data_IF_018253321582
#
_entry.id   IF_018253321582
#
_cell.length_a   1.000
_cell.length_b   1.000
_cell.length_c   1.000
_cell.angle_alpha   90.00
_cell.angle_beta   90.00
_cell.angle_gamma   90.00
#
_symmetry.space_group_name_H-M   'P 1'
#
loop_
_entity.id
_entity.type
_entity.pdbx_description
1 polymer ?
#
# COMPACT_ATOMS: atom_id res chain seq x y z
N UNK A 1 13.11 -20.92 -31.01
CA UNK A 1 13.07 -21.90 -29.63
C UNK A 1 13.41 -20.51 -28.55
N UNK A 2 12.29 -20.38 -28.12
CA UNK A 2 11.84 -19.55 -26.71
C UNK A 2 12.10 -20.36 -25.86
N UNK A 3 13.28 -21.04 -24.73
CA UNK A 3 13.22 -21.50 -23.90
C UNK A 3 12.04 -20.78 -22.77
N UNK A 4 11.23 -21.04 -22.49
CA UNK A 4 10.25 -21.09 -21.23
C UNK A 4 10.94 -21.88 -20.14
N UNK A 5 11.86 -20.83 -19.68
CA UNK A 5 13.31 -20.97 -18.35
C UNK A 5 11.81 -21.35 -17.13
N UNK A 6 11.25 -22.54 -16.66
CA UNK A 6 10.38 -23.28 -16.30
C UNK A 6 11.56 -22.92 -14.98
N UNK A 7 10.22 -21.67 -14.40
CA UNK A 7 10.45 -21.08 -12.76
C UNK A 7 10.03 -21.06 -12.40
N UNK A 8 11.19 -22.18 -11.48
CA UNK A 8 10.60 -23.20 -10.60
C UNK A 8 10.23 -21.54 -9.29
N UNK A 9 8.85 -22.33 -8.94
CA UNK A 9 7.88 -21.49 -7.69
C UNK A 9 9.21 -20.74 -6.24
N UNK A 10 8.76 -20.13 -6.55
CA UNK A 10 9.66 -18.94 -5.21
C UNK A 10 9.06 -19.81 -3.98
N UNK A 11 10.18 -20.33 -3.34
CA UNK A 11 9.67 -20.82 -1.80
C UNK A 11 9.70 -19.29 -0.96
N UNK A 12 9.17 -19.54 -0.25
CA UNK A 12 8.49 -18.07 1.09
C UNK A 12 8.37 -18.73 1.92
N UNK A 13 9.95 -17.68 3.08
CA UNK A 13 9.72 -18.31 4.57
C UNK A 13 8.39 -17.95 5.21
N UNK A 14 8.24 -18.92 6.24
CA UNK A 14 7.22 -18.94 6.86
C UNK A 14 7.31 -17.24 8.22
N UNK A 15 6.59 -16.85 8.36
CA UNK A 15 6.86 -15.49 9.46
C UNK A 15 6.47 -16.51 10.71
N UNK A 16 7.85 -16.25 11.70
CA UNK A 16 7.37 -16.58 12.98
C UNK A 16 6.22 -15.57 13.59
N UNK A 17 5.76 -16.11 14.83
CA UNK A 17 4.38 -15.23 15.38
C UNK A 17 4.73 -13.66 15.44
N UNK A 18 5.86 -13.54 16.22
CA UNK A 18 6.18 -11.93 16.23
C UNK A 18 6.43 -11.26 15.39
N UNK A 19 7.28 -11.76 14.34
CA UNK A 19 7.47 -11.18 12.44
C UNK A 19 5.80 -10.71 12.15
N UNK A 20 5.16 -11.73 12.26
CA UNK A 20 3.37 -11.25 11.71
C UNK A 20 2.46 -10.43 12.37
N UNK A 21 2.84 -10.31 13.98
CA UNK A 21 1.97 -9.49 14.95
C UNK A 21 2.82 -8.32 14.48
N UNK A 22 4.39 -8.01 14.16
CA UNK A 22 4.72 -6.97 13.72
C UNK A 22 4.20 -6.17 12.90
N UNK A 23 3.85 -6.98 11.44
CA UNK A 23 3.56 -6.28 10.71
C UNK A 23 1.80 -6.21 10.54
N UNK A 24 1.07 -6.55 11.50
CA UNK A 24 -0.27 -6.29 11.74
C UNK A 24 -0.15 -5.31 11.90
N UNK A 25 1.04 -4.69 13.69
CA UNK A 25 1.05 -3.79 14.04
C UNK A 25 1.31 -2.45 13.18
N UNK A 26 1.98 -2.57 12.52
CA UNK A 26 2.66 -1.47 11.80
C UNK A 26 1.56 -1.00 10.73
N UNK A 27 1.16 -2.09 10.08
CA UNK A 27 -0.20 -2.04 9.01
C UNK A 27 -1.75 -0.90 9.77
N UNK A 28 -1.64 -1.43 11.21
CA UNK A 28 -3.01 -0.87 11.60
C UNK A 28 -2.40 0.63 12.22
N UNK A 29 -1.50 0.62 12.83
CA UNK A 29 -1.10 1.87 13.21
C UNK A 29 -0.65 3.10 12.12
N UNK A 30 -0.50 2.33 10.93
CA UNK A 30 -0.49 3.40 9.58
C UNK A 30 -2.04 3.66 9.22
N UNK A 31 -2.66 2.54 8.90
CA UNK A 31 -4.02 2.86 9.09
C UNK A 31 -4.68 4.09 9.98
N UNK A 32 -5.05 3.60 11.22
CA UNK A 32 -5.02 4.50 11.98
C UNK A 32 -4.44 6.01 12.09
N UNK A 33 -3.29 5.90 12.20
CA UNK A 33 -2.62 7.13 12.38
C UNK A 33 -3.07 7.66 11.45
N UNK A 34 -3.37 7.90 9.79
CA UNK A 34 -3.89 8.01 8.40
C UNK A 34 -5.16 8.37 8.67
N UNK A 35 -6.17 7.60 9.13
CA UNK A 35 -7.88 8.56 9.19
C UNK A 35 -7.66 9.43 10.51
N UNK A 36 -6.70 9.45 10.80
CA UNK A 36 -6.88 10.65 11.84
C UNK A 36 -6.26 11.44 11.46
N UNK A 37 -5.38 11.25 10.88
CA UNK A 37 -4.59 12.60 9.88
C UNK A 37 -4.94 13.15 9.17
N UNK A 38 -6.13 12.94 8.55
CA UNK A 38 -7.01 12.89 7.57
C UNK A 38 -7.97 14.00 7.49
N UNK A 39 -8.15 13.95 8.98
CA UNK A 39 -8.94 15.13 9.56
C UNK A 39 -8.20 16.54 9.82
N UNK A 40 -6.86 16.32 9.75
CA UNK A 40 -6.11 18.13 9.89
C UNK A 40 -5.76 18.28 8.40
N UNK A 41 -6.40 18.97 7.90
CA UNK A 41 -6.13 19.91 6.91
C UNK A 41 -5.13 20.96 7.05
N UNK A 42 -4.38 20.67 5.81
CA UNK A 42 -2.97 21.69 5.44
C UNK A 42 -3.63 22.72 4.55
N UNK A 43 -4.49 22.28 3.77
CA UNK A 43 -5.02 23.27 2.64
C UNK A 43 -6.00 23.00 2.27
N UNK A 44 -6.99 23.55 1.32
CA UNK A 44 -8.52 23.27 0.77
C UNK A 44 -7.84 21.81 0.20
N UNK A 45 -6.76 21.19 -0.31
CA UNK A 45 -7.29 20.01 -1.22
C UNK A 45 -6.02 19.15 -0.47
N UNK A 46 -5.57 19.23 0.48
CA UNK A 46 -4.46 18.43 0.74
C UNK A 46 -4.40 18.34 2.67
N UNK A 47 -4.03 17.06 3.33
CA UNK A 47 -4.17 16.68 4.61
C UNK A 47 -3.37 16.00 4.77
N UNK A 48 -2.80 16.31 6.43
CA UNK A 48 -1.59 15.31 7.00
C UNK A 48 -2.02 13.45 6.85
N UNK A 49 -3.60 13.10 6.48
CA UNK A 49 -3.43 11.99 6.19
C UNK A 49 -2.62 11.53 4.72
N UNK A 50 -2.80 12.20 3.91
CA UNK A 50 -1.97 12.04 2.09
C UNK A 50 -0.57 11.61 2.43
N UNK A 51 0.38 12.21 3.20
CA UNK A 51 1.39 11.80 3.35
C UNK A 51 1.57 10.57 4.18
N UNK A 52 0.91 10.51 5.32
CA UNK A 52 1.32 8.74 6.25
C UNK A 52 0.35 7.57 5.44
N UNK A 53 -0.40 7.88 4.51
CA UNK A 53 -1.42 6.96 3.75
C UNK A 53 -0.21 5.74 2.75
N UNK A 54 0.70 6.49 1.90
CA UNK A 54 1.17 5.96 0.57
C UNK A 54 2.47 4.99 1.70
N UNK A 55 2.97 5.04 3.37
CA UNK A 55 3.30 4.05 3.78
C UNK A 55 2.53 2.69 3.89
N UNK A 56 1.31 2.98 4.04
CA UNK A 56 0.54 1.35 3.77
C UNK A 56 1.50 0.24 2.79
N UNK A 57 1.42 1.15 1.73
CA UNK A 57 2.41 0.40 0.69
C UNK A 57 3.68 -0.46 0.63
N UNK A 58 5.16 0.66 1.68
CA UNK A 58 5.93 -0.21 2.30
C UNK A 58 5.24 -1.59 3.07
N UNK A 59 4.73 -1.35 4.16
CA UNK A 59 4.42 -2.39 5.22
C UNK A 59 3.83 -3.36 4.31
N UNK A 60 3.09 -3.39 3.00
CA UNK A 60 2.87 -4.75 2.02
C UNK A 60 4.21 -4.90 1.54
N UNK A 61 4.45 -4.14 0.75
CA UNK A 61 5.79 -4.62 0.06
C UNK A 61 6.49 -5.17 0.93
N UNK A 62 7.04 -4.94 2.13
CA UNK A 62 8.16 -5.18 3.12
C UNK A 62 8.00 -7.00 3.51
N UNK A 63 6.62 -7.16 3.49
CA UNK A 63 5.59 -8.54 3.39
C UNK A 63 5.68 -9.08 2.72
N UNK A 64 5.28 -8.77 1.91
CA UNK A 64 5.23 -9.41 0.69
C UNK A 64 6.88 -10.00 0.07
N UNK A 65 8.09 -9.11 -0.19
CA UNK A 65 9.42 -9.64 -0.56
C UNK A 65 9.63 -10.54 0.70
N UNK A 66 9.56 -10.59 2.03
CA UNK A 66 10.08 -11.48 2.98
C UNK A 66 9.30 -13.21 2.77
N UNK A 67 7.83 -12.73 3.29
CA UNK A 67 6.70 -13.43 3.40
C UNK A 67 5.71 -14.20 1.84
N UNK A 68 5.63 -13.60 0.86
CA UNK A 68 5.38 -13.57 0.18
C UNK A 68 3.37 -13.19 -0.28
N UNK A 69 2.85 -12.85 -1.44
CA UNK A 69 1.74 -12.01 -1.31
C UNK A 69 0.82 -12.89 -0.68
N UNK A 70 1.15 -14.47 -0.36
CA UNK A 70 -0.39 -14.97 0.59
C UNK A 70 -0.59 -13.93 2.29
N UNK A 71 0.49 -14.02 2.35
CA UNK A 71 1.22 -13.31 3.73
C UNK A 71 1.03 -11.67 3.32
N UNK A 72 1.08 -11.24 2.97
CA UNK A 72 0.91 -9.75 2.45
C UNK A 72 -0.33 -9.40 2.43
N UNK A 73 -1.07 -10.11 1.48
CA UNK A 73 -2.99 -10.15 1.42
C UNK A 73 -3.71 -10.31 3.11
N UNK A 74 -3.22 -10.92 3.92
CA UNK A 74 -3.83 -11.29 5.50
C UNK A 74 -3.57 -10.04 5.84
N UNK A 75 -2.32 -9.36 6.15
CA UNK A 75 -1.99 -8.31 6.87
C UNK A 75 -2.72 -6.72 5.94
N UNK A 76 -3.36 -6.46 4.38
CA UNK A 76 -3.81 -6.06 4.30
C UNK A 76 -5.43 -6.18 4.59
N UNK A 77 -5.90 -7.27 4.56
CA UNK A 77 -7.36 -7.63 4.98
C UNK A 77 -7.31 -7.17 6.22
N UNK A 78 -6.51 -7.28 7.54
CA UNK A 78 -6.43 -6.79 9.40
C UNK A 78 -6.63 -5.79 8.69
N UNK A 79 -5.57 -4.61 8.51
CA UNK A 79 -5.38 -3.46 7.95
C UNK A 79 -6.63 -2.78 7.88
N UNK A 80 -7.19 -3.34 6.53
CA UNK A 80 -8.87 -2.97 5.78
C UNK A 80 -9.93 -2.86 6.79
N UNK A 81 -10.05 -4.12 7.94
CA UNK A 81 -10.99 -4.11 8.68
C UNK A 81 -10.80 -3.30 9.78
N UNK A 82 -9.10 -2.74 10.37
CA UNK A 82 -9.19 -0.97 11.40
C UNK A 82 -9.46 -0.28 10.23
N UNK A 83 -9.52 -0.09 9.13
CA UNK A 83 -9.67 0.83 8.02
C UNK A 83 -11.37 1.16 8.41
N UNK A 84 -12.19 -0.15 8.57
CA UNK A 84 -13.01 0.30 8.35
C UNK A 84 -13.82 0.42 9.47
N UNK A 85 -13.46 -0.22 10.23
CA UNK A 85 -13.69 0.27 12.45
C UNK A 85 -13.74 1.76 12.23
N UNK A 86 -12.49 2.42 11.95
CA UNK A 86 -11.97 3.83 12.48
C UNK A 86 -12.88 4.28 11.89
N UNK A 87 -12.72 4.23 10.71
CA UNK A 87 -13.76 5.35 9.59
C UNK A 87 -15.33 5.19 9.51
N UNK A 88 -15.99 4.38 10.10
CA UNK A 88 -17.46 4.34 10.59
C UNK A 88 -17.47 4.96 11.85
N UNK A 89 -16.45 4.77 12.77
CA UNK A 89 -16.97 5.98 13.62
C UNK A 89 -16.05 7.31 13.83
N UNK A 90 -15.33 7.85 13.13
CA UNK A 90 -15.38 8.87 12.56
C UNK A 90 -15.20 10.03 11.15
N UNK A 91 -16.35 9.12 10.73
CA UNK A 91 -16.39 9.80 9.13
C UNK A 91 -17.76 9.13 8.51
N UNK A 92 -18.10 10.13 7.46
CA UNK A 92 -19.49 10.21 6.75
C UNK A 92 -19.51 8.70 6.07
N UNK A 93 -20.09 8.11 5.77
CA UNK A 93 -20.62 6.33 5.43
C UNK A 93 -20.25 6.23 4.04
N UNK A 94 -20.48 7.63 3.33
CA UNK A 94 -19.67 7.68 2.13
C UNK A 94 -18.33 7.69 1.97
N UNK A 95 -17.78 8.42 2.85
CA UNK A 95 -16.23 8.53 2.52
C UNK A 95 -15.78 7.32 3.69
N UNK A 96 -16.46 6.68 4.93
CA UNK A 96 -15.69 5.67 4.91
C UNK A 96 -15.61 4.04 3.84
N UNK A 97 -16.78 3.69 2.73
CA UNK A 97 -17.08 3.68 1.98
C UNK A 97 -16.28 3.67 0.71
N UNK A 98 -15.92 5.04 0.09
CA UNK A 98 -14.68 5.64 -0.48
C UNK A 98 -13.33 5.26 -0.08
N UNK A 99 -13.11 5.39 1.27
CA UNK A 99 -12.15 4.88 1.88
C UNK A 99 -11.29 3.15 1.62
N UNK A 100 -12.40 2.65 1.93
CA UNK A 100 -12.44 1.44 2.77
C UNK A 100 -12.03 0.76 1.32
N UNK A 101 -12.91 1.05 -0.05
CA UNK A 101 -12.85 0.13 -1.48
C UNK A 101 -11.65 0.73 -2.06
N UNK A 102 -11.17 2.03 -1.88
CA UNK A 102 -9.90 2.40 -2.86
C UNK A 102 -8.77 1.52 -1.60
N UNK A 103 -8.73 1.50 -0.46
CA UNK A 103 -7.44 0.81 0.27
C UNK A 103 -7.57 -0.57 -0.31
N UNK A 104 -8.90 -1.13 -0.23
CA UNK A 104 -8.36 -2.85 -0.45
C UNK A 104 -8.29 -3.01 -1.84
N UNK A 105 -8.84 -2.28 -2.54
CA UNK A 105 -8.29 -2.85 -4.31
C UNK A 105 -7.23 -2.24 -4.72
N UNK A 106 -6.52 -0.70 -3.96
CA UNK A 106 -5.01 -0.82 -4.26
C UNK A 106 -4.14 -1.36 -3.41
N UNK A 107 -4.60 -1.90 -2.68
CA UNK A 107 -3.42 -3.13 -1.77
C UNK A 107 -3.40 -4.08 -2.40
N UNK A 108 -4.46 -4.72 -2.89
CA UNK A 108 -4.89 -6.13 -3.29
C UNK A 108 -3.75 -5.88 -4.81
N UNK A 109 -3.68 -4.61 -5.70
CA UNK A 109 -3.20 -4.27 -6.46
C UNK A 109 -1.51 -4.34 -6.77
N UNK A 110 -1.20 -3.45 -5.68
CA UNK A 110 -0.05 -3.36 -5.11
C UNK A 110 0.59 -4.63 -4.95
N UNK A 111 0.25 -5.76 -4.08
CA UNK A 111 0.87 -7.16 -3.79
C UNK A 111 1.10 -7.84 -4.72
N UNK A 112 -0.38 -7.73 -6.12
CA UNK A 112 -0.22 -7.90 -7.63
C UNK A 112 1.10 -7.92 -8.35
N UNK A 113 1.21 -6.90 -8.56
CA UNK A 113 2.21 -5.91 -9.22
C UNK A 113 3.70 -5.99 -8.73
N UNK A 114 3.36 -6.11 -7.31
CA UNK A 114 4.76 -5.88 -6.71
C UNK A 114 5.53 -7.59 -6.98
N UNK A 115 4.67 -8.69 -6.18
CA UNK A 115 4.97 -9.91 -7.14
C UNK A 115 5.13 -10.60 -8.36
N UNK A 116 4.41 -9.73 -9.25
CA UNK A 116 4.63 -10.31 -10.44
C UNK A 116 6.35 -9.51 -11.09
N UNK A 117 6.83 -8.18 -10.30
CA UNK A 117 7.93 -8.09 -10.76
C UNK A 117 9.14 -8.14 -9.81
N UNK A 118 8.63 -9.28 -8.44
CA UNK A 118 9.60 -9.20 -7.57
C UNK A 118 11.33 -9.67 -7.99
N UNK A 119 11.16 -10.42 -9.16
CA UNK A 119 12.57 -11.15 -9.62
C UNK A 119 13.12 -9.80 -10.62
N UNK A 120 13.14 -8.60 -10.82
CA UNK A 120 13.46 -7.41 -11.42
C UNK A 120 14.77 -6.23 -10.41
N UNK A 121 14.83 -5.86 -11.04
CA UNK A 121 15.92 -4.46 -9.90
C UNK A 121 15.15 -4.58 -8.74
N UNK A 122 15.66 -4.39 -7.43
CA UNK A 122 14.81 -3.83 -6.35
C UNK A 122 14.42 -3.08 -6.13
N UNK A 123 14.18 -1.96 -6.56
CA UNK A 123 13.75 -0.84 -7.05
C UNK A 123 12.36 -0.53 -7.69
N UNK A 124 12.39 -1.75 -8.63
CA UNK A 124 11.40 -1.84 -9.90
C UNK A 124 10.41 -2.39 -9.27
N UNK A 125 9.86 -3.31 -8.45
CA UNK A 125 9.25 -4.12 -7.82
C UNK A 125 8.20 -3.24 -6.60
N UNK A 126 8.92 -2.44 -6.07
CA UNK A 126 8.43 -1.34 -4.84
C UNK A 126 7.62 -0.19 -6.16
N UNK A 127 8.34 0.63 -6.47
CA UNK A 127 7.84 1.38 -7.38
C UNK A 127 6.96 1.49 -8.13
N UNK A 128 6.82 0.23 -9.19
CA UNK A 128 5.67 0.53 -10.02
C UNK A 128 4.26 -0.35 -9.64
N UNK A 129 4.77 -1.17 -8.12
CA UNK A 129 3.32 -1.91 -7.32
C UNK A 129 3.10 -0.11 -6.45
N UNK A 130 3.59 0.68 -6.22
CA UNK A 130 2.80 1.64 -5.56
C UNK A 130 2.71 2.87 -6.57
N UNK A 131 3.15 3.05 -7.79
CA UNK A 131 2.94 4.10 -8.42
C UNK A 131 1.43 3.83 -9.04
N UNK A 132 0.93 2.28 -9.18
CA UNK A 132 -0.46 1.96 -9.92
C UNK A 132 -0.98 2.11 -8.70
N UNK A 133 -0.36 1.32 -7.78
CA UNK A 133 -1.52 1.37 -6.75
C UNK A 133 -2.55 2.58 -6.30
N UNK A 134 -1.32 3.52 -5.96
CA UNK A 134 -1.84 4.92 -5.80
C UNK A 134 -2.70 5.66 -6.80
N UNK A 135 -2.54 5.00 -8.08
CA UNK A 135 -3.45 5.98 -8.85
C UNK A 135 -4.53 5.37 -9.04
N UNK A 136 -4.84 3.70 -9.10
CA UNK A 136 -6.06 3.17 -8.62
C UNK A 136 -6.50 4.10 -7.19
N UNK A 137 -6.11 3.72 -6.04
CA UNK A 137 -6.06 4.38 -4.84
C UNK A 137 -7.14 6.02 -4.94
N UNK A 138 -6.39 6.60 -5.92
CA UNK A 138 -6.81 8.27 -5.94
C UNK A 138 -8.43 8.16 -6.63
N UNK A 139 -8.10 7.20 -8.03
CA UNK A 139 -9.42 7.18 -8.35
C UNK A 139 -10.55 6.57 -7.83
N UNK A 140 -10.48 5.78 -7.27
CA UNK A 140 -11.86 5.64 -6.38
C UNK A 140 -12.05 5.94 -5.38
N UNK A 141 -10.95 6.43 -4.56
CA UNK A 141 -11.31 7.29 -3.13
C UNK A 141 -11.88 8.83 -3.46
N UNK A 142 -11.61 9.38 -4.78
CA UNK A 142 -12.40 10.36 -5.24
C UNK A 142 -12.96 10.49 -5.85
N UNK A 143 -13.50 9.80 -6.90
CA UNK A 143 -14.44 9.18 -7.64
C UNK A 143 -15.40 8.48 -6.88
N UNK A 144 -15.39 7.89 -5.38
CA UNK A 144 -16.76 7.50 -4.59
C UNK A 144 -17.18 8.79 -3.70
N UNK A 145 -16.30 9.29 -2.95
CA UNK A 145 -16.19 10.53 -2.36
C UNK A 145 -16.50 11.93 -2.84
N UNK A 146 -16.61 12.08 -3.80
CA UNK A 146 -16.74 13.39 -4.02
C UNK A 146 -17.88 13.47 -5.56
N UNK A 147 -17.94 12.36 -5.96
CA UNK A 147 -18.90 12.58 -7.37
C UNK A 147 -19.92 13.17 -7.13
N UNK A 148 -20.53 13.53 -8.74
CA UNK A 148 -22.16 14.18 -8.45
C UNK A 148 -21.88 15.81 -7.40
N UNK A 149 -20.55 16.10 -6.88
CA UNK A 149 -20.19 17.69 -6.07
C UNK A 149 -19.57 18.44 -7.58
N UNK A 150 -20.14 19.92 -6.93
CA UNK A 150 -19.55 21.10 -7.89
C UNK A 150 -18.33 21.39 -7.70
N UNK A 151 -17.70 20.74 -6.62
CA UNK A 151 -15.90 21.33 -6.28
C UNK A 151 -14.68 20.75 -7.69
N UNK A 152 -13.89 21.48 -7.73
CA UNK A 152 -12.80 20.85 -8.65
C UNK A 152 -11.99 19.54 -7.64
N UNK A 153 -12.84 18.93 -7.27
CA UNK A 153 -12.29 17.43 -7.18
C UNK A 153 -11.16 16.95 -7.74
N UNK A 154 -11.27 16.94 -8.86
CA UNK A 154 -10.24 16.16 -9.80
C UNK A 154 -8.68 17.05 -9.55
N UNK A 155 -8.66 18.30 -9.32
CA UNK A 155 -7.42 19.31 -9.09
C UNK A 155 -7.38 18.95 -7.93
N UNK A 156 -8.05 18.37 -6.51
CA UNK A 156 -7.40 18.08 -5.72
C UNK A 156 -7.10 16.92 -5.49
N UNK A 157 -7.54 15.87 -6.32
CA UNK A 157 -7.41 14.22 -6.80
C UNK A 157 -5.65 14.02 -6.88
N UNK A 158 -5.29 15.21 -8.08
CA UNK A 158 -3.87 14.97 -8.40
C UNK A 158 -3.12 15.75 -7.95
N UNK A 159 -3.08 16.45 -6.49
CA UNK A 159 -2.91 17.17 -5.65
C UNK A 159 -1.90 16.23 -4.44
N UNK A 160 -3.29 15.52 -4.12
CA UNK A 160 -3.04 14.32 -2.97
C UNK A 160 -2.39 12.95 -3.79
N UNK A 161 -2.23 12.72 -5.53
CA UNK A 161 -1.73 11.73 -6.01
C UNK A 161 -0.28 12.55 -6.06
N UNK A 162 0.11 13.23 -6.20
CA UNK A 162 1.26 13.86 -6.68
C UNK A 162 2.19 14.09 -5.07
N UNK A 163 1.21 14.25 -4.27
CA UNK A 163 2.14 14.13 -2.58
C UNK A 163 2.21 12.57 -2.56
N UNK A 164 0.96 11.36 -2.46
CA UNK A 164 1.12 10.13 -2.88
C UNK A 164 2.76 9.33 -3.47
N UNK A 165 3.11 9.92 -4.79
CA UNK A 165 3.63 9.58 -5.14
C UNK A 165 4.92 9.97 -5.05
N UNK A 166 5.54 11.21 -4.46
CA UNK A 166 6.49 11.81 -3.99
C UNK A 166 6.87 11.13 -2.66
N UNK A 167 6.38 10.70 -1.61
CA UNK A 167 6.05 9.64 -0.29
C UNK A 167 6.28 8.48 -1.20
N UNK A 168 5.52 7.85 -1.86
CA UNK A 168 6.40 6.66 -2.40
C UNK A 168 7.52 6.59 -3.49
N UNK A 169 8.25 7.30 -4.01
CA UNK A 169 9.53 7.25 -4.25
C UNK A 169 10.87 7.40 -2.92
N UNK A 170 10.10 8.57 -2.03
CA UNK A 170 11.11 8.39 -0.92
C UNK A 170 10.79 7.46 -0.18
N UNK A 171 10.18 6.37 0.09
CA UNK A 171 9.73 5.31 1.05
C UNK A 171 10.71 3.95 -0.17
N UNK A 172 11.49 4.03 -1.37
CA UNK A 172 12.51 3.56 -1.43
C UNK A 172 13.86 3.12 -0.73
N UNK A 173 13.90 4.47 -0.19
CA UNK A 173 14.86 4.46 0.77
C UNK A 173 14.58 3.46 1.59
N UNK A 174 14.07 3.91 2.48
CA UNK A 174 13.46 2.53 3.85
C UNK A 174 13.43 1.21 3.54
N UNK A 175 12.64 1.15 2.25
CA UNK A 175 12.59 -0.29 1.98
C UNK A 175 13.88 -0.39 1.49
N UNK A 176 14.94 -0.29 0.87
CA UNK A 176 15.94 -0.94 0.63
C UNK A 176 16.86 -0.45 2.11
N UNK A 177 16.73 -0.24 2.71
CA UNK A 177 17.45 -0.33 4.42
C UNK A 177 16.75 -1.54 4.73
N UNK A 178 15.79 -2.05 4.69
CA UNK A 178 14.91 -2.53 5.77
C UNK A 178 14.91 -3.79 4.90
N UNK A 179 15.11 -4.18 4.04
CA UNK A 179 14.93 -5.62 3.34
C UNK A 179 16.70 -6.25 3.51
N UNK A 180 17.82 -5.04 3.75
CA UNK A 180 18.97 -5.40 4.05
C UNK A 180 19.92 -6.27 2.60
N UNK A 181 20.87 -7.01 3.12
CA UNK A 181 21.71 -7.60 1.88
C UNK A 181 20.84 -8.79 1.29
N UNK A 182 19.86 -9.34 2.32
CA UNK A 182 19.17 -10.25 2.79
C UNK A 182 18.48 -11.25 1.21
N UNK A 183 17.98 -10.44 0.27
CA UNK A 183 17.73 -10.86 -0.65
C UNK A 183 18.35 -11.48 -1.98
N UNK A 184 19.64 -11.45 -1.92
CA UNK A 184 20.56 -12.41 -2.61
C UNK A 184 20.95 -13.78 -2.75
N UNK A 185 20.10 -14.28 -1.46
CA UNK A 185 20.47 -15.98 -1.67
C UNK A 185 19.03 -16.60 -1.93
N UNK A 186 19.25 -17.15 -3.31
CA UNK A 186 18.73 -18.36 -3.75
C UNK A 186 18.63 -19.46 -2.58
N UNK A 187 17.54 -19.87 -2.49
CA UNK A 187 17.60 -21.21 -1.63
C UNK A 187 18.20 -22.52 -2.11
N UNK A 188 19.60 -22.22 -1.63
CA UNK A 188 20.46 -23.38 -2.35
C UNK A 188 19.59 -24.71 -1.26
N UNK A 189 19.24 -25.42 -2.18
CA UNK A 189 19.30 -26.96 -1.02
C UNK A 189 20.37 -27.65 -1.64
#
# INVERSE_FOLDING_TARGET
>A
MTTTQDRAPLAFARPGTGAFALAIGAMALVVLASNILVQFAINDWLTWGAFTYPVAYLVSDLVNRRFGPGMARRVAWIGFAVAVVVSLLLAPARIALASGSAFIASQLLDIRVFDRLRRGLWWRAPLVATVVAAVLDSIVFWGIAFAGTDGPWLTWALGDLGVKLAVGVFMLLPFRLLIGRQAMRPALR
#
